data_IF_653005448617
#
_entry.id   IF_653005448617
#
_cell.length_a   1.000
_cell.length_b   1.000
_cell.length_c   1.000
_cell.angle_alpha   90.00
_cell.angle_beta   90.00
_cell.angle_gamma   90.00
#
_symmetry.space_group_name_H-M   'P 1'
#
loop_
_entity.id
_entity.type
_entity.pdbx_description
1 polymer ?
#
# COMPACT_ATOMS: atom_id res chain seq x y z
N UNK A 1 -8.34 7.54 12.39
CA UNK A 1 -7.27 6.83 11.84
C UNK A 1 -6.31 6.47 13.02
N UNK A 2 -6.01 4.88 12.74
CA UNK A 2 -5.34 4.26 13.47
C UNK A 2 -3.85 4.60 13.59
N UNK A 3 -3.06 5.43 12.94
CA UNK A 3 -2.08 5.45 12.55
C UNK A 3 -1.52 4.62 11.34
N UNK A 4 -0.08 4.63 10.94
CA UNK A 4 0.76 4.36 9.76
C UNK A 4 1.02 2.94 10.72
N UNK A 5 1.29 2.87 11.80
CA UNK A 5 1.86 2.13 12.72
C UNK A 5 1.32 0.21 12.89
N UNK A 6 0.02 0.60 12.47
CA UNK A 6 -1.28 -0.30 12.66
C UNK A 6 -1.68 -1.30 11.37
N UNK A 7 -1.45 -1.86 11.16
CA UNK A 7 -2.29 -2.89 9.90
C UNK A 7 -3.73 -2.64 10.19
N UNK A 8 -4.08 -1.79 9.08
CA UNK A 8 -5.72 -1.86 9.11
C UNK A 8 -6.33 -2.61 7.72
N UNK A 9 -7.37 -3.25 8.21
CA UNK A 9 -8.02 -3.98 7.13
C UNK A 9 -8.98 -3.03 5.92
N UNK A 10 -9.51 -2.91 4.81
CA UNK A 10 -10.38 -2.34 4.47
C UNK A 10 -12.06 -2.37 4.88
N UNK A 11 -11.98 -1.14 5.11
CA UNK A 11 -13.38 -0.95 5.59
C UNK A 11 -14.50 -0.93 4.80
N UNK A 12 -15.78 -1.71 4.57
CA UNK A 12 -16.89 -2.50 3.66
C UNK A 12 -17.90 -1.39 3.67
N UNK A 13 -18.60 0.03 3.31
CA UNK A 13 -19.62 0.29 3.15
C UNK A 13 -20.76 0.06 2.41
N UNK A 14 -22.04 -0.31 2.74
CA UNK A 14 -23.03 -1.05 1.79
C UNK A 14 -24.07 0.19 1.86
N UNK A 15 -25.26 0.05 1.23
CA UNK A 15 -26.23 1.04 0.78
C UNK A 15 -27.04 1.70 1.49
N UNK A 16 -27.50 0.86 2.13
CA UNK A 16 -27.84 1.37 3.86
C UNK A 16 -27.50 2.05 4.69
N UNK A 17 -26.16 1.97 4.44
CA UNK A 17 -24.98 3.28 5.46
C UNK A 17 -24.73 2.37 6.37
N UNK A 18 -25.17 1.09 6.96
CA UNK A 18 -24.41 0.49 7.37
C UNK A 18 -22.79 -0.23 7.54
N UNK A 19 -21.53 -0.43 7.66
CA UNK A 19 -20.21 -0.40 7.54
C UNK A 19 -19.47 -1.75 8.38
N UNK A 20 -18.69 -2.77 8.08
CA UNK A 20 -17.98 -3.76 8.31
C UNK A 20 -16.27 -3.27 8.21
N UNK A 21 -15.33 -3.39 9.75
CA UNK A 21 -14.52 -3.08 9.68
C UNK A 21 -13.56 -4.25 10.42
N UNK A 22 -12.64 -5.13 10.26
CA UNK A 22 -11.67 -5.57 10.87
C UNK A 22 -11.88 -6.95 10.79
N UNK A 23 -12.83 -7.66 10.16
CA UNK A 23 -13.81 -8.86 9.55
C UNK A 23 -12.50 -9.53 8.70
N UNK A 24 -12.62 -10.82 8.34
CA UNK A 24 -11.71 -12.02 8.23
C UNK A 24 -11.89 -11.63 6.77
N UNK A 25 -12.75 -11.34 6.06
CA UNK A 25 -13.27 -11.49 4.46
C UNK A 25 -12.58 -10.14 4.12
N UNK A 26 -12.56 -8.94 4.94
CA UNK A 26 -11.88 -7.75 4.74
C UNK A 26 -10.33 -8.11 4.47
N UNK A 27 -9.65 -8.72 5.56
CA UNK A 27 -8.41 -8.62 5.66
C UNK A 27 -7.53 -9.53 4.42
N UNK A 28 -8.79 -10.85 3.61
CA UNK A 28 -8.41 -11.52 2.67
C UNK A 28 -8.86 -10.94 1.54
N UNK A 29 -9.72 -10.08 0.99
CA UNK A 29 -10.03 -9.09 0.11
C UNK A 29 -8.42 -7.96 0.11
N UNK A 30 -7.95 -7.43 1.19
CA UNK A 30 -6.20 -6.97 1.51
C UNK A 30 -5.44 -7.34 0.69
N UNK A 31 -5.71 -9.06 0.97
CA UNK A 31 -4.54 -9.32 0.90
C UNK A 31 -4.77 -10.06 -0.68
N UNK A 32 -5.78 -9.94 -1.25
CA UNK A 32 -5.99 -10.26 -3.17
C UNK A 32 -5.61 -8.58 -3.32
N UNK A 33 -5.82 -8.20 -2.94
CA UNK A 33 -5.44 -6.88 -3.68
C UNK A 33 -4.12 -6.19 -3.34
N UNK A 34 -3.14 -6.34 -2.39
CA UNK A 34 -1.82 -6.68 -2.49
C UNK A 34 -1.05 -7.33 -3.25
N UNK A 35 -2.00 -8.63 -3.64
CA UNK A 35 -0.92 -9.39 -4.40
C UNK A 35 -1.27 -9.21 -6.10
N UNK A 36 -1.70 -8.15 -6.19
CA UNK A 36 -1.74 -7.56 -7.55
C UNK A 36 -2.86 -8.11 -8.64
N UNK A 37 -3.61 -9.34 -7.87
CA UNK A 37 -4.45 -10.01 -8.59
C UNK A 37 -5.60 -8.73 -9.20
N UNK A 38 -6.00 -7.93 -8.54
CA UNK A 38 -7.59 -6.96 -8.34
C UNK A 38 -6.92 -5.94 -9.01
N UNK A 39 -5.99 -5.55 -9.34
CA UNK A 39 -5.40 -4.28 -10.15
C UNK A 39 -6.78 -3.87 -11.19
N UNK A 40 -7.02 -3.01 -11.27
CA UNK A 40 -7.67 -2.37 -12.58
C UNK A 40 -6.90 -2.38 -14.09
N UNK A 41 -7.30 -2.38 -15.26
CA UNK A 41 -7.16 -2.59 -16.29
C UNK A 41 -6.47 -1.52 -16.49
N UNK A 42 -7.14 -0.21 -16.51
CA UNK A 42 -6.30 1.13 -16.56
C UNK A 42 -4.96 1.31 -16.04
N UNK A 43 -4.40 0.96 -14.83
CA UNK A 43 -3.53 0.75 -14.10
C UNK A 43 -2.00 0.16 -14.66
N UNK A 44 -2.38 -0.59 -15.62
CA UNK A 44 -1.31 -0.92 -16.53
C UNK A 44 -1.03 -0.16 -17.42
N UNK A 45 -1.58 0.88 -18.06
CA UNK A 45 -1.36 1.95 -18.95
C UNK A 45 -1.78 3.36 -18.43
N UNK A 46 -1.63 3.73 -17.07
CA UNK A 46 -1.98 4.84 -16.47
C UNK A 46 -0.75 5.59 -17.00
N UNK A 47 -1.03 6.56 -17.92
CA UNK A 47 -0.80 7.83 -18.22
C UNK A 47 -0.31 8.66 -17.27
N UNK A 48 -0.30 8.91 -15.87
CA UNK A 48 -0.11 9.60 -14.64
C UNK A 48 0.95 8.90 -14.17
N UNK A 49 1.30 7.04 -14.57
CA UNK A 49 2.14 7.00 -13.75
C UNK A 49 3.99 7.28 -13.91
N UNK A 50 3.87 8.39 -13.51
CA UNK A 50 5.48 9.43 -13.98
C UNK A 50 5.43 11.07 -13.56
N UNK A 51 6.22 11.24 -13.91
CA UNK A 51 6.34 12.91 -12.76
C UNK A 51 5.95 14.12 -13.80
N UNK A 52 5.67 13.48 -14.90
CA UNK A 52 4.59 14.86 -15.74
C UNK A 52 3.23 14.66 -15.15
N UNK A 53 2.95 15.68 -14.36
CA UNK A 53 1.94 15.78 -13.32
C UNK A 53 1.09 17.01 -13.97
N UNK A 54 -0.14 16.55 -14.30
CA UNK A 54 -0.67 17.95 -15.18
C UNK A 54 -1.15 18.63 -13.64
N UNK A 55 -1.00 18.67 -12.31
CA UNK A 55 -1.92 18.88 -11.27
C UNK A 55 -0.47 20.30 -10.29
N UNK A 56 -1.03 21.15 -10.16
CA UNK A 56 0.21 22.19 -9.47
C UNK A 56 1.11 21.54 -8.34
N UNK A 57 0.29 20.31 -7.57
CA UNK A 57 1.12 20.12 -6.45
C UNK A 57 0.53 18.35 -6.52
N UNK A 58 1.16 17.40 -6.31
CA UNK A 58 1.16 16.28 -6.10
C UNK A 58 1.07 15.94 -4.62
N UNK A 59 0.51 15.21 -3.85
CA UNK A 59 0.49 14.74 -2.35
C UNK A 59 0.52 13.42 -2.00
N UNK A 60 1.25 12.82 -1.41
CA UNK A 60 0.85 11.16 -1.00
C UNK A 60 1.52 10.69 0.45
N UNK A 61 1.23 9.47 0.58
CA UNK A 61 1.88 9.05 1.88
C UNK A 61 3.35 9.22 1.22
N UNK A 62 4.35 9.61 2.23
CA UNK A 62 5.91 9.38 2.10
C UNK A 62 6.29 7.93 2.98
N UNK A 63 6.06 7.01 2.19
CA UNK A 63 6.27 5.63 2.78
C UNK A 63 7.75 5.65 3.17
N UNK A 64 8.44 5.27 4.21
CA UNK A 64 9.85 4.98 4.26
C UNK A 64 10.40 6.46 4.80
N UNK A 65 9.85 7.70 5.02
CA UNK A 65 9.97 8.95 5.30
C UNK A 65 11.55 8.73 6.99
N UNK A 66 11.24 7.69 7.53
CA UNK A 66 12.34 7.69 8.56
C UNK A 66 13.70 7.35 8.39
N UNK A 67 13.80 6.53 7.11
CA UNK A 67 14.94 6.58 6.24
C UNK A 67 15.87 8.17 6.03
N UNK A 68 15.14 8.81 5.55
CA UNK A 68 15.53 9.85 4.90
C UNK A 68 15.58 11.60 5.90
N UNK A 69 14.69 11.13 6.85
CA UNK A 69 14.35 11.95 7.98
C UNK A 69 14.12 11.21 9.15
N UNK A 70 15.35 10.83 9.81
CA UNK A 70 14.87 9.72 10.80
C UNK A 70 14.66 10.78 12.28
N UNK A 71 14.78 12.04 12.22
CA UNK A 71 15.01 13.08 13.06
C UNK A 71 12.61 13.46 13.40
N UNK A 72 12.34 12.98 12.46
CA UNK A 72 10.79 13.19 12.37
C UNK A 72 9.92 11.70 13.06
N UNK A 73 9.72 11.68 14.27
CA UNK A 73 9.37 10.90 15.20
C UNK A 73 7.74 11.26 14.43
N UNK A 74 7.17 10.57 13.51
CA UNK A 74 5.71 11.30 12.93
C UNK A 74 4.52 9.65 12.36
N UNK A 75 4.22 9.70 14.37
CA UNK A 75 3.21 8.10 14.24
C UNK A 75 2.12 8.20 13.45
N UNK A 76 1.67 9.26 12.96
CA UNK A 76 1.01 9.31 12.46
C UNK A 76 0.88 9.15 10.77
N UNK A 77 2.52 9.08 10.15
CA UNK A 77 2.88 9.53 8.62
C UNK A 77 3.12 10.87 8.75
N UNK A 78 4.16 10.90 7.41
CA UNK A 78 4.31 12.18 6.51
C UNK A 78 4.16 12.34 5.46
N UNK A 79 3.43 13.46 4.36
CA UNK A 79 3.02 13.45 2.94
C UNK A 79 4.64 13.68 2.45
N UNK A 80 4.65 13.47 0.96
CA UNK A 80 5.56 13.61 0.28
C UNK A 80 4.44 14.88 -0.75
N UNK A 81 5.02 15.98 -0.69
CA UNK A 81 4.78 16.73 -1.52
C UNK A 81 5.07 17.60 -2.98
N UNK A 82 5.31 17.27 -3.96
CA UNK A 82 6.11 17.49 -5.43
C UNK A 82 5.51 18.91 -5.77
N UNK A 83 5.49 19.80 -5.67
CA UNK A 83 5.76 20.99 -6.60
C UNK A 83 5.68 20.96 -7.73
N UNK A 84 5.04 21.32 -8.91
CA UNK A 84 5.08 20.09 -10.63
C UNK A 84 5.09 21.67 -10.96
N UNK A 85 4.87 22.93 -10.56
CA UNK A 85 4.65 24.35 -11.58
C UNK A 85 5.06 25.87 -10.68
N UNK A 86 4.98 26.58 -11.14
CA UNK A 86 5.39 27.73 -10.60
C UNK A 86 4.10 28.53 -9.57
N UNK A 87 2.90 28.33 -10.08
CA UNK A 87 1.41 28.34 -9.20
C UNK A 87 1.46 27.56 -8.06
N UNK A 88 2.05 26.28 -8.11
CA UNK A 88 1.81 25.26 -7.18
C UNK A 88 3.24 25.50 -6.06
N UNK A 89 4.01 26.03 -6.30
CA UNK A 89 5.49 27.06 -5.40
C UNK A 89 4.47 28.33 -4.64
N UNK A 90 3.60 29.18 -5.27
CA UNK A 90 3.17 30.12 -4.65
C UNK A 90 2.06 29.47 -3.57
N UNK A 91 1.37 28.57 -4.21
CA UNK A 91 0.37 28.21 -3.37
C UNK A 91 0.70 27.11 -2.24
N UNK A 92 1.98 26.75 -2.46
CA UNK A 92 3.12 25.71 -1.39
C UNK A 92 3.59 27.09 -0.56
N UNK A 93 3.98 28.41 -0.85
CA UNK A 93 4.52 28.99 0.15
C UNK A 93 3.75 29.90 0.90
N UNK A 94 2.31 30.31 0.53
CA UNK A 94 1.28 30.54 1.32
C UNK A 94 0.79 29.44 2.42
N UNK A 95 0.88 28.50 2.48
CA UNK A 95 0.57 27.42 3.77
C UNK A 95 1.74 26.97 4.35
N UNK A 96 2.71 27.27 3.79
CA UNK A 96 4.28 26.60 4.33
C UNK A 96 4.57 27.12 5.75
N UNK A 97 3.95 28.22 6.40
CA UNK A 97 4.10 28.55 7.83
C UNK A 97 3.85 27.83 8.63
N UNK A 98 2.13 27.06 7.98
CA UNK A 98 1.02 26.45 8.78
C UNK A 98 1.92 24.82 8.65
N UNK A 99 2.82 24.61 8.21
CA UNK A 99 3.86 23.64 7.98
C UNK A 99 4.89 22.79 8.53
N UNK A 100 4.67 21.49 9.04
CA UNK A 100 6.31 21.34 9.47
C UNK A 100 6.40 20.57 8.42
N UNK A 101 7.76 20.98 7.63
CA UNK A 101 8.12 20.31 6.33
C UNK A 101 9.55 20.60 6.31
N UNK A 102 10.10 19.58 5.60
CA UNK A 102 11.61 19.69 5.17
C UNK A 102 12.08 19.44 3.76
N UNK A 103 13.07 19.39 3.49
CA UNK A 103 13.44 19.28 2.29
C UNK A 103 13.84 17.69 1.99
N UNK A 104 13.25 16.64 0.90
CA UNK A 104 13.90 15.81 1.14
C UNK A 104 14.27 15.28 -0.70
N UNK A 105 15.42 14.74 -0.57
CA UNK A 105 15.53 13.54 -1.73
C UNK A 105 14.80 12.85 -2.71
N UNK A 106 14.40 14.00 -3.49
CA UNK A 106 12.81 13.51 -4.49
C UNK A 106 13.47 11.81 -4.78
N UNK A 107 14.41 11.39 -5.56
CA UNK A 107 15.08 10.46 -6.21
C UNK A 107 14.63 9.08 -4.91
N UNK A 108 14.78 9.13 -3.73
CA UNK A 108 14.75 8.53 -2.59
C UNK A 108 13.55 8.10 -1.96
N UNK A 109 12.76 9.30 -2.46
CA UNK A 109 11.31 9.57 -1.81
C UNK A 109 10.18 8.95 -2.76
N UNK A 110 10.16 9.10 -3.96
CA UNK A 110 9.03 8.15 -5.72
C UNK A 110 8.44 6.87 -4.66
N UNK A 111 7.88 6.71 -4.71
CA UNK A 111 7.14 5.39 -4.66
C UNK A 111 6.86 5.14 -6.30
N UNK A 112 6.94 3.89 -6.67
CA UNK A 112 7.27 3.01 -7.73
C UNK A 112 6.44 3.49 -8.86
N UNK A 113 5.26 3.19 -8.38
CA UNK A 113 3.77 3.99 -8.86
C UNK A 113 3.74 5.32 -9.47
N UNK A 114 4.65 6.28 -9.36
CA UNK A 114 5.27 7.06 -10.08
C UNK A 114 6.47 7.53 -10.96
N UNK A 115 7.09 5.99 -10.98
CA UNK A 115 8.26 6.25 -12.18
C UNK A 115 7.85 4.83 -13.39
N UNK A 116 7.01 3.89 -13.02
CA UNK A 116 6.06 3.04 -14.23
C UNK A 116 5.26 2.67 -13.84
N UNK A 117 4.16 2.37 -15.05
CA UNK A 117 2.82 1.59 -14.95
C UNK A 117 3.49 -0.04 -13.92
N UNK A 118 2.00 0.07 -13.12
CA UNK A 118 2.04 -1.44 -12.97
C UNK A 118 2.07 -2.58 -13.73
N UNK A 119 2.80 -3.20 -14.15
CA UNK A 119 2.52 -4.40 -15.22
C UNK A 119 1.47 -5.84 -14.46
N UNK A 120 0.54 -6.07 -15.30
CA UNK A 120 -0.50 -7.05 -15.67
C UNK A 120 -0.70 -8.67 -14.23
N UNK A 121 -0.47 -8.71 -13.22
CA UNK A 121 -0.64 -10.30 -12.77
C UNK A 121 -0.61 -11.19 -13.82
N UNK A 122 0.33 -12.38 -14.11
CA UNK A 122 0.04 -13.35 -15.02
C UNK A 122 -1.54 -13.66 -15.30
N UNK A 123 -1.99 -14.09 -13.85
CA UNK A 123 -3.13 -14.68 -13.27
C UNK A 123 -4.12 -13.78 -12.83
N UNK A 124 -4.07 -12.43 -13.66
CA UNK A 124 -5.59 -11.78 -13.05
C UNK A 124 -7.03 -11.82 -14.25
N UNK A 125 -6.37 -12.37 -15.40
CA UNK A 125 -7.67 -12.24 -15.65
C UNK A 125 -8.52 -13.92 -15.62
N UNK A 126 -7.55 -15.32 -15.36
CA UNK A 126 -8.07 -16.26 -14.71
C UNK A 126 -8.71 -16.17 -13.03
N UNK A 127 -8.06 -14.64 -12.66
CA UNK A 127 -8.51 -14.64 -11.22
C UNK A 127 -10.07 -14.04 -11.23
N UNK A 128 -10.39 -13.02 -12.17
CA UNK A 128 -11.64 -12.35 -12.25
C UNK A 128 -12.54 -13.07 -12.62
N UNK A 129 -12.27 -14.11 -13.86
CA UNK A 129 -13.29 -15.08 -13.79
C UNK A 129 -13.51 -15.85 -13.18
N UNK A 130 -12.54 -16.85 -12.15
CA UNK A 130 -13.17 -17.17 -11.29
C UNK A 130 -13.72 -16.74 -9.92
N UNK A 131 -13.36 -15.40 -9.75
CA UNK A 131 -13.99 -14.29 -9.11
C UNK A 131 -15.63 -14.24 -9.17
N UNK A 132 -16.30 -14.32 -10.84
CA UNK A 132 -17.28 -14.24 -11.07
C UNK A 132 -18.62 -15.39 -10.74
N UNK A 133 -17.55 -16.84 -10.92
CA UNK A 133 -18.02 -18.24 -10.80
C UNK A 133 -18.00 -18.52 -9.45
N UNK A 134 -17.25 -18.47 -8.41
CA UNK A 134 -16.84 -19.11 -7.23
C UNK A 134 -17.73 -18.57 -6.64
N UNK A 135 -17.55 -18.84 -5.08
CA UNK A 135 -17.69 -17.71 -3.86
C UNK A 135 -16.27 -17.52 -3.50
N UNK A 136 -16.55 -16.29 -2.87
CA UNK A 136 -15.34 -15.64 -2.08
C UNK A 136 -14.48 -16.83 -1.49
N UNK A 137 -14.91 -17.14 -0.74
CA UNK A 137 -14.02 -18.45 0.23
C UNK A 137 -13.17 -19.41 -0.86
N UNK A 138 -13.64 -19.95 -2.18
CA UNK A 138 -13.18 -20.93 -2.96
C UNK A 138 -11.70 -20.07 -3.40
N UNK A 139 -12.62 -18.65 -4.23
CA UNK A 139 -11.46 -17.85 -4.89
C UNK A 139 -9.92 -17.63 -4.11
N UNK A 140 -10.40 -16.90 -2.73
CA UNK A 140 -9.37 -17.03 -1.98
C UNK A 140 -8.87 -17.72 -1.24
N UNK A 141 -9.21 -18.96 -0.92
CA UNK A 141 -8.29 -20.03 -0.99
C UNK A 141 -6.96 -20.67 -2.06
N UNK A 142 -8.15 -20.10 -3.23
CA UNK A 142 -7.33 -20.95 -4.58
C UNK A 142 -5.85 -19.57 -4.58
N UNK A 143 -6.12 -18.42 -4.73
CA UNK A 143 -5.22 -17.42 -4.90
C UNK A 143 -4.42 -16.96 -3.66
N UNK A 144 -4.84 -17.39 -2.62
CA UNK A 144 -3.74 -16.98 -1.60
C UNK A 144 -3.14 -18.02 -0.55
N UNK A 145 -3.39 -19.16 -1.61
CA UNK A 145 -2.90 -20.49 -0.75
C UNK A 145 -3.21 -20.71 0.65
N UNK A 146 -4.59 -20.41 0.80
CA UNK A 146 -5.51 -20.53 2.78
C UNK A 146 -5.57 -22.35 2.73
N UNK A 147 -6.12 -23.19 2.24
CA UNK A 147 -5.83 -24.31 2.65
C UNK A 147 -4.77 -25.20 3.52
N UNK A 148 -5.09 -26.14 3.88
CA UNK A 148 -4.63 -26.71 5.42
C UNK A 148 -2.84 -26.85 5.23
N UNK A 149 -2.42 -27.35 3.83
CA UNK A 149 -1.40 -28.11 3.44
C UNK A 149 -0.44 -26.86 4.05
N UNK A 150 -1.24 -25.66 3.24
CA UNK A 150 -0.39 -24.11 3.38
C UNK A 150 -0.60 -23.70 4.42
N UNK A 151 -1.65 -23.66 4.94
CA UNK A 151 -1.19 -23.23 6.57
C UNK A 151 -0.46 -23.98 7.71
N UNK A 152 -0.43 -25.48 6.79
CA UNK A 152 0.74 -25.75 8.04
C UNK A 152 1.94 -25.41 7.55
N UNK A 153 2.18 -25.32 6.31
CA UNK A 153 3.77 -24.47 6.02
C UNK A 153 4.03 -23.21 6.49
N UNK A 154 2.79 -22.23 6.72
CA UNK A 154 2.59 -20.83 6.84
C UNK A 154 3.17 -20.91 8.59
N UNK A 155 2.59 -22.22 9.18
CA UNK A 155 2.82 -22.32 10.57
C UNK A 155 3.93 -22.53 10.86
N UNK A 156 5.22 -23.95 10.39
CA UNK A 156 6.41 -23.93 10.36
C UNK A 156 7.44 -23.24 9.85
N UNK A 157 7.13 -22.09 8.87
CA UNK A 157 8.09 -21.34 8.54
C UNK A 157 7.98 -20.28 9.48
N UNK A 158 7.14 -19.96 10.27
CA UNK A 158 6.65 -19.18 11.74
C UNK A 158 7.40 -19.55 12.67
N UNK A 159 7.46 -20.52 13.08
CA UNK A 159 8.12 -21.29 14.21
C UNK A 159 9.57 -21.27 13.65
N UNK A 160 9.74 -21.96 12.63
CA UNK A 160 11.66 -21.71 12.02
C UNK A 160 12.06 -19.97 12.10
N UNK A 161 11.34 -19.23 11.67
CA UNK A 161 11.78 -17.89 11.97
C UNK A 161 11.90 -17.13 13.05
N UNK A 162 11.55 -18.23 14.53
CA UNK A 162 11.37 -17.41 15.59
C UNK A 162 13.13 -17.09 15.58
N UNK A 163 13.88 -18.66 15.55
CA UNK A 163 15.28 -18.89 16.26
C UNK A 163 16.13 -17.70 15.56
N UNK A 164 15.80 -17.17 14.05
CA UNK A 164 16.36 -16.00 13.09
C UNK A 164 16.23 -14.90 13.57
N UNK A 165 15.27 -14.37 14.01
CA UNK A 165 15.04 -13.07 14.86
C UNK A 165 16.22 -13.21 16.00
N UNK A 166 15.56 -14.05 17.41
CA UNK A 166 16.27 -13.93 18.27
C UNK A 166 17.84 -14.11 18.37
N UNK A 167 18.42 -14.81 17.04
CA UNK A 167 19.61 -14.78 16.97
C UNK A 167 20.27 -12.99 16.65
N UNK A 168 19.50 -12.64 15.73
CA UNK A 168 20.04 -11.37 15.14
C UNK A 168 19.68 -10.51 16.23
N UNK A 169 18.80 -10.40 17.42
CA UNK A 169 19.02 -9.41 18.37
C UNK A 169 20.28 -9.66 19.34
N UNK A 170 21.06 -11.24 18.93
CA UNK A 170 22.02 -11.38 20.36
C UNK A 170 23.35 -10.64 19.54
N UNK A 171 23.34 -10.14 18.47
CA UNK A 171 24.64 -10.06 17.72
C UNK A 171 24.57 -8.84 17.58
N UNK A 172 23.93 -7.83 18.54
CA UNK A 172 23.63 -6.93 18.07
C UNK A 172 24.07 -5.85 19.57
#
# INVERSE_FOLDING_TARGET
TLGWDKFQTPRIYFDDGSNIFNIDDSKLWALIFYSHLAVRPSCHTCRFANLNREGDLTIGDFWGVEKQHPEYLVPNGASLVLINSDKGKEAFKEISDNLVCSLSDAVQALPDTLLYVTKPHSKRSEFWNDYEKMSFKSVTNRYLDLGKKNEYKRKLKRVLRLPFRLIKNIMK
#
